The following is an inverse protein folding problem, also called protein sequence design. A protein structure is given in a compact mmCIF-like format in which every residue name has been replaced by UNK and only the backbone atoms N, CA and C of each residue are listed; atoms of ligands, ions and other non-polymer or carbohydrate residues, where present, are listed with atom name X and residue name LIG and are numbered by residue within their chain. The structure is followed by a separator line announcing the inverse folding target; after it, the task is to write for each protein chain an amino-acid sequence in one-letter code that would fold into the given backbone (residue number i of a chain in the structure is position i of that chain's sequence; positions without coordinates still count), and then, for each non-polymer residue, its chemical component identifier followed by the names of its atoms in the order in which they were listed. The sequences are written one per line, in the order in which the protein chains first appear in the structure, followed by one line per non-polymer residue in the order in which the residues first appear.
data_IF_882293707613
#
_entry.id   IF_882293707613
#
_cell.length_a   1.000
_cell.length_b   1.000
_cell.length_c   1.000
_cell.angle_alpha   90.00
_cell.angle_beta   90.00
_cell.angle_gamma   90.00
#
_symmetry.space_group_name_H-M   'P 1'
#
loop_
_entity.id
_entity.type
_entity.pdbx_description
1 polymer ?
#
# COMPACT_ATOMS: atom_id res chain seq x y z
N UNK A 1 -14.53 16.08 19.17
CA UNK A 1 -14.98 14.40 18.44
C UNK A 1 -13.89 13.57 17.58
N UNK A 2 -12.68 14.64 17.53
CA UNK A 2 -11.66 13.99 17.06
C UNK A 2 -11.11 12.54 17.03
N UNK A 3 -11.38 11.73 18.50
CA UNK A 3 -10.82 10.68 18.73
C UNK A 3 -11.44 9.47 17.89
N UNK A 4 -12.73 9.62 17.74
CA UNK A 4 -13.05 8.38 16.11
C UNK A 4 -11.97 8.36 14.94
N UNK A 5 -12.06 9.83 14.45
CA UNK A 5 -10.73 10.08 13.43
C UNK A 5 -9.72 9.54 13.85
N UNK A 6 -9.18 9.41 14.59
CA UNK A 6 -7.66 9.56 15.17
C UNK A 6 -7.30 7.97 15.16
N UNK A 7 -8.48 6.59 15.97
CA UNK A 7 -8.70 5.63 15.65
C UNK A 7 -8.68 5.18 14.09
N UNK A 8 -9.35 5.54 13.52
CA UNK A 8 -9.86 4.68 12.28
C UNK A 8 -8.11 5.29 11.89
N UNK A 9 -7.96 6.13 11.58
CA UNK A 9 -6.65 6.98 10.84
C UNK A 9 -5.46 5.79 11.38
N UNK A 10 -5.24 5.90 12.83
CA UNK A 10 -4.22 4.72 13.31
C UNK A 10 -4.13 3.27 12.67
N UNK A 11 -5.53 2.42 13.26
CA UNK A 11 -6.01 1.61 12.51
C UNK A 11 -5.69 1.11 11.05
N UNK A 12 -6.16 2.31 10.42
CA UNK A 12 -6.18 2.06 9.07
C UNK A 12 -4.25 1.96 8.24
N UNK A 13 -3.37 2.88 9.14
CA UNK A 13 -2.08 3.35 8.80
C UNK A 13 -1.52 2.25 9.03
N UNK A 14 -1.49 1.25 10.45
CA UNK A 14 -0.96 -0.04 10.87
C UNK A 14 -1.20 -0.98 9.83
N UNK A 15 -2.74 -1.04 9.16
CA UNK A 15 -3.07 -1.75 8.30
C UNK A 15 -2.44 -1.78 7.10
N UNK A 16 -2.28 -0.71 6.67
CA UNK A 16 -1.46 -0.25 5.09
C UNK A 16 -0.03 -0.46 5.59
N UNK A 17 0.60 -0.08 6.55
CA UNK A 17 1.65 -0.50 7.26
C UNK A 17 2.38 -2.22 7.30
N UNK A 18 1.58 -2.77 7.53
CA UNK A 18 1.87 -4.61 7.68
C UNK A 18 1.39 -4.80 5.98
N UNK A 19 0.85 -4.42 5.53
CA UNK A 19 0.66 -4.93 4.33
C UNK A 19 1.98 -4.32 3.31
N UNK A 20 2.40 -2.97 3.75
CA UNK A 20 3.71 -2.87 2.76
C UNK A 20 5.03 -3.64 3.46
N UNK A 21 5.17 -3.47 4.76
CA UNK A 21 6.26 -4.61 5.19
C UNK A 21 6.23 -5.84 4.54
N UNK A 22 5.06 -6.33 4.54
CA UNK A 22 4.68 -7.99 4.06
C UNK A 22 5.59 -7.84 2.62
N UNK A 23 5.06 -6.79 1.62
CA UNK A 23 5.31 -7.02 0.22
C UNK A 23 6.94 -6.71 0.11
N UNK A 24 7.59 -5.53 1.07
CA UNK A 24 9.01 -5.83 1.28
C UNK A 24 9.81 -7.08 1.16
N UNK A 25 9.31 -8.07 2.48
CA UNK A 25 9.87 -9.08 2.58
C UNK A 25 9.84 -10.46 1.94
N UNK A 26 8.62 -10.37 0.99
CA UNK A 26 8.31 -11.02 -0.15
C UNK A 26 9.46 -10.87 -1.25
N UNK A 27 10.21 -10.28 -1.59
CA UNK A 27 10.92 -10.14 -1.83
C UNK A 27 12.08 -10.91 -1.86
N UNK A 28 11.94 -11.87 -3.06
CA UNK A 28 13.30 -12.37 -3.12
C UNK A 28 14.42 -12.53 -3.19
N UNK A 29 15.26 -12.70 -2.18
CA UNK A 29 16.58 -11.74 -2.27
C UNK A 29 17.80 -12.64 -3.69
N UNK A 30 17.07 -13.68 -4.02
CA UNK A 30 17.82 -14.57 -4.96
C UNK A 30 17.50 -14.40 -6.62
N UNK A 31 17.43 -12.88 -6.83
CA UNK A 31 16.57 -12.79 -8.29
C UNK A 31 18.06 -12.97 -9.00
N UNK A 32 18.05 -13.78 -10.19
CA UNK A 32 19.33 -13.68 -11.26
C UNK A 32 19.05 -12.79 -11.77
N UNK A 33 20.11 -11.59 -12.31
CA UNK A 33 19.52 -10.86 -13.64
C UNK A 33 19.73 -11.12 -15.36
N UNK A 34 18.41 -10.44 -15.32
CA UNK A 34 18.09 -10.93 -16.56
C UNK A 34 19.44 -10.38 -17.79
N UNK A 35 18.86 -11.32 -19.03
CA UNK A 35 20.04 -11.80 -20.32
C UNK A 35 19.94 -9.97 -20.13
N UNK A 36 19.48 -9.34 -19.85
CA UNK A 36 19.35 -7.76 -20.56
C UNK A 36 20.29 -7.12 -19.22
N UNK A 37 21.18 -7.71 -18.07
CA UNK A 37 21.54 -6.77 -16.94
C UNK A 37 20.75 -6.01 -15.93
N UNK A 38 19.26 -6.22 -16.59
CA UNK A 38 18.35 -5.08 -15.40
C UNK A 38 18.09 -5.91 -14.44
N UNK A 39 17.27 -5.04 -13.54
CA UNK A 39 16.97 -5.68 -12.29
C UNK A 39 15.80 -5.12 -12.34
N UNK A 40 14.49 -5.82 -12.93
CA UNK A 40 13.02 -5.80 -13.73
C UNK A 40 12.57 -5.64 -11.72
N UNK A 41 12.94 -6.29 -10.83
CA UNK A 41 12.25 -6.07 -9.26
C UNK A 41 12.33 -5.04 -8.87
N UNK A 42 13.63 -4.23 -9.15
CA UNK A 42 13.90 -2.90 -8.71
C UNK A 42 12.54 -1.85 -8.84
N UNK A 43 12.50 -1.52 -9.77
CA UNK A 43 11.01 -0.30 -10.71
C UNK A 43 9.96 -1.35 -9.61
N UNK A 44 9.37 -2.76 -9.43
CA UNK A 44 8.58 -3.06 -8.46
C UNK A 44 8.24 -2.57 -7.40
N UNK A 45 9.47 -2.31 -6.47
CA UNK A 45 9.65 -1.98 -4.76
C UNK A 45 9.35 -0.59 -4.74
N UNK A 46 9.60 0.50 -5.63
CA UNK A 46 9.78 1.96 -5.53
C UNK A 46 8.07 2.18 -6.18
N UNK A 47 7.38 1.61 -7.23
CA UNK A 47 6.08 1.82 -7.33
C UNK A 47 5.05 1.17 -6.13
N UNK A 48 5.30 0.51 -5.72
CA UNK A 48 4.79 -0.11 -4.16
C UNK A 48 5.40 0.79 -3.36
N UNK A 49 6.61 1.36 -3.29
CA UNK A 49 6.72 2.35 -1.84
C UNK A 49 6.18 3.89 -2.62
N UNK A 50 5.42 4.17 -3.87
CA UNK A 50 4.87 4.99 -4.07
C UNK A 50 3.68 5.04 -3.87
N UNK A 51 2.65 3.76 -3.77
CA UNK A 51 1.89 3.26 -3.26
C UNK A 51 1.29 3.58 -2.16
N UNK A 52 1.72 3.03 -1.55
CA UNK A 52 1.96 2.95 0.63
C UNK A 52 2.12 5.03 0.35
N UNK A 53 2.84 5.21 0.20
CA UNK A 53 2.48 6.70 0.65
C UNK A 53 1.96 7.59 -0.05
N UNK A 54 1.47 7.29 -1.52
CA UNK A 54 0.01 7.88 -1.79
C UNK A 54 -1.27 7.77 -0.94
N UNK A 55 -1.73 6.45 -0.29
CA UNK A 55 -2.41 5.73 0.11
C UNK A 55 -2.14 6.46 1.60
N UNK A 56 -1.03 6.67 2.15
CA UNK A 56 -0.83 7.33 3.33
C UNK A 56 -1.14 8.95 3.75
N UNK A 57 -0.60 9.51 2.45
CA UNK A 57 -1.52 10.88 1.90
C UNK A 57 -2.84 10.87 1.64
N UNK A 58 -3.67 9.81 1.19
CA UNK A 58 -4.89 9.99 1.04
C UNK A 58 -5.61 9.93 2.19
N UNK A 59 -5.01 9.38 3.13
CA UNK A 59 -5.92 8.88 4.16
C UNK A 59 -5.71 9.66 5.18
N UNK A 60 -4.48 10.42 5.64
CA UNK A 60 -4.11 12.20 5.99
C UNK A 60 -5.30 13.04 5.83
N UNK A 61 -5.35 13.06 4.40
CA UNK A 61 -6.00 14.20 3.56
C UNK A 61 -7.52 14.33 4.07
N UNK A 62 -8.53 12.73 3.88
CA UNK A 62 -9.41 12.74 4.26
C UNK A 62 -9.79 12.55 5.52
N UNK A 63 -8.45 12.65 6.68
CA UNK A 63 -8.63 12.45 7.76
C UNK A 63 -8.52 14.15 8.18
N UNK A 64 -8.18 14.55 7.44
CA UNK A 64 -8.30 16.19 7.94
C UNK A 64 -9.83 17.13 7.48
N UNK A 65 -10.18 16.13 7.22
CA UNK A 65 -11.17 16.54 6.48
C UNK A 65 -12.92 15.81 7.79
N UNK A 66 -12.66 15.64 9.00
CA UNK A 66 -13.45 14.93 9.58
C UNK A 66 -13.54 14.03 10.36
N UNK A 67 -14.30 13.33 11.21
CA UNK A 67 -14.26 11.84 11.52
C UNK A 67 -14.80 11.27 10.62
N UNK A 68 -15.84 11.27 9.30
CA UNK A 68 -16.44 10.88 8.24
C UNK A 68 -15.51 10.55 7.48
N UNK A 69 -14.87 11.26 6.96
CA UNK A 69 -13.30 11.54 6.46
C UNK A 69 -12.17 10.21 6.31
N UNK A 70 -12.03 10.46 7.67
CA UNK A 70 -11.17 9.31 8.21
C UNK A 70 -11.49 8.10 7.83
N UNK A 71 -12.67 7.75 8.41
CA UNK A 71 -13.43 6.28 7.89
C UNK A 71 -13.48 5.73 6.58
N UNK A 72 -13.62 6.59 5.59
CA UNK A 72 -13.90 6.73 4.22
C UNK A 72 -12.65 6.59 3.53
N UNK A 73 -11.61 7.43 4.11
CA UNK A 73 -9.94 7.07 3.79
C UNK A 73 -9.06 5.08 3.57
N UNK A 74 -10.16 5.13 5.11
CA UNK A 74 -9.27 4.09 5.66
C UNK A 74 -10.08 2.92 4.99
N UNK A 75 -11.31 2.83 4.34
CA UNK A 75 -11.99 1.91 3.67
C UNK A 75 -11.49 1.94 2.16
N UNK A 76 -11.34 3.27 1.66
CA UNK A 76 -10.31 3.01 0.19
C UNK A 76 -9.69 2.76 0.65
N UNK A 77 -8.45 2.87 1.10
CA UNK A 77 -7.06 2.43 1.25
C UNK A 77 -7.14 0.70 1.12
N UNK A 78 -7.87 0.35 2.11
CA UNK A 78 -8.37 -1.13 2.17
C UNK A 78 -8.72 -1.81 0.89
N UNK A 79 -9.80 -1.08 0.00
CA UNK A 79 -10.30 -1.53 -1.11
C UNK A 79 -9.15 -1.67 -2.27
N UNK A 80 -8.14 -1.01 -1.97
CA UNK A 80 -7.12 -0.50 -2.99
C UNK A 80 -6.03 -1.69 -2.60
N UNK A 81 -5.95 -1.49 -1.66
CA UNK A 81 -5.02 -2.58 -1.02
C UNK A 81 -5.56 -4.15 -2.05
N UNK A 82 -6.36 -4.44 -1.11
CA UNK A 82 -7.46 -5.64 -1.68
C UNK A 82 -7.13 -6.02 -3.06
N UNK A 83 -7.48 -4.80 -4.20
CA UNK A 83 -7.49 -5.03 -5.56
C UNK A 83 -5.83 -5.46 -5.84
N UNK A 84 -5.06 -4.35 -5.11
CA UNK A 84 -3.71 -5.01 -5.53
C UNK A 84 -2.65 -6.10 -5.17
N UNK A 85 -3.52 -6.66 -3.82
CA UNK A 85 -3.21 -8.25 -3.55
C UNK A 85 -3.58 -9.08 -4.78
N UNK A 86 -4.99 -8.47 -5.04
CA UNK A 86 -5.65 -9.76 -6.17
C UNK A 86 -5.16 -9.72 -7.54
N UNK A 87 -4.11 -8.74 -7.67
CA UNK A 87 -3.72 -8.33 -9.37
C UNK A 87 -2.50 -9.25 -9.24
N UNK A 88 -1.61 -9.11 -7.80
CA UNK A 88 -0.62 -10.17 -7.39
C UNK A 88 -0.78 -11.17 -7.33
N UNK A 89 -1.80 -11.66 -7.34
CA UNK A 89 -2.08 -13.02 -6.99
C UNK A 89 -2.21 -13.70 -9.04
N UNK A 90 -2.49 -12.79 -9.23
CA UNK A 90 -2.93 -13.39 -10.99
C UNK A 90 -1.63 -13.38 -11.75
N UNK A 91 -1.22 -11.91 -11.65
CA UNK A 91 -0.32 -11.89 -12.52
C UNK A 91 1.40 -11.98 -12.19
N UNK A 92 1.58 -12.32 -11.11
CA UNK A 92 3.01 -11.91 -10.37
C UNK A 92 3.06 -10.06 -10.02
N UNK A 93 2.44 -9.35 -11.02
CA UNK A 93 2.65 -7.97 -10.78
C UNK A 93 1.54 -7.74 -10.26
N UNK A 94 1.29 -6.51 -9.14
CA UNK A 94 0.49 -5.61 -8.96
C UNK A 94 0.30 -4.24 -8.99
N UNK A 95 0.90 -4.19 -10.74
CA UNK A 95 0.53 -2.64 -11.20
C UNK A 95 -0.39 -2.70 -12.77
N UNK A 96 -0.09 -4.52 -12.98
CA UNK A 96 -1.39 -4.64 -14.62
C UNK A 96 -2.17 -5.14 -14.42
#
# INVERSE_FOLDING_TARGET
NDSIASISFLIGSIFVAIWYVRTLFVLHHDEEMDNTGRMPKAARSFWVSQLYLGLMFLMALFASSGDFGSVIGSILAALIIVRSEKNFSKTGNPFV
#
